data_IF_869528486256
#
_entry.id   IF_869528486256
#
_cell.length_a   1.000
_cell.length_b   1.000
_cell.length_c   1.000
_cell.angle_alpha   90.00
_cell.angle_beta   90.00
_cell.angle_gamma   90.00
#
_symmetry.space_group_name_H-M   'P 1'
#
loop_
_entity.id
_entity.type
_entity.pdbx_description
1 polymer ?
#
# COMPACT_ATOMS: atom_id res chain seq x y z
N UNK A 1 6.03 6.44 -8.45
CA UNK A 1 5.69 7.07 -9.34
C UNK A 1 4.13 6.39 -9.66
N UNK A 2 3.83 5.62 -10.17
CA UNK A 2 2.17 5.19 -10.04
C UNK A 2 1.33 5.66 -9.19
N UNK A 3 1.87 5.67 -7.76
CA UNK A 3 1.42 6.40 -6.34
C UNK A 3 1.12 7.99 -6.78
N UNK A 4 1.69 8.82 -7.08
CA UNK A 4 1.95 10.27 -7.46
C UNK A 4 0.82 10.06 -8.41
N UNK A 5 1.06 9.39 -9.63
CA UNK A 5 -0.20 9.62 -10.48
C UNK A 5 -1.71 9.76 -10.05
N UNK A 6 -1.82 8.48 -8.70
CA UNK A 6 -2.90 8.05 -7.98
C UNK A 6 -3.49 9.60 -7.02
N UNK A 7 -2.80 10.12 -6.68
CA UNK A 7 -2.78 11.10 -6.22
C UNK A 7 -2.77 12.39 -6.64
N UNK A 8 -2.25 12.45 -7.47
CA UNK A 8 -2.39 13.86 -9.18
C UNK A 8 -4.27 13.58 -9.03
N UNK A 9 -4.53 12.51 -9.81
CA UNK A 9 -5.89 12.40 -10.24
C UNK A 9 -7.22 12.48 -9.27
N UNK A 10 -6.54 12.21 -7.80
CA UNK A 10 -7.75 11.91 -6.76
C UNK A 10 -7.74 13.62 -6.44
N UNK A 11 -6.94 14.26 -6.29
CA UNK A 11 -6.71 15.68 -6.11
C UNK A 11 -7.60 16.59 -7.05
N UNK A 12 -7.78 16.16 -8.26
CA UNK A 12 -8.97 16.84 -8.75
C UNK A 12 -10.09 16.90 -8.43
N UNK A 13 -10.71 15.73 -7.81
CA UNK A 13 -11.88 15.58 -7.73
C UNK A 13 -12.18 14.50 -5.91
N UNK A 14 -11.83 15.30 -5.26
CA UNK A 14 -11.21 14.43 -3.63
C UNK A 14 -12.33 14.62 -2.64
N UNK A 15 -13.96 14.89 -3.23
CA UNK A 15 -14.87 14.54 -2.84
C UNK A 15 -15.56 13.07 -3.24
N UNK A 16 -15.12 12.70 -4.34
CA UNK A 16 -15.60 11.18 -5.44
C UNK A 16 -14.72 10.31 -4.96
N UNK A 17 -13.29 10.59 -5.46
CA UNK A 17 -12.30 9.74 -5.13
C UNK A 17 -11.35 9.52 -4.05
N UNK A 18 -10.93 8.36 -3.61
CA UNK A 18 -10.15 8.25 -3.08
C UNK A 18 -8.82 7.13 -3.47
N UNK A 19 -7.64 6.48 -2.73
CA UNK A 19 -6.61 5.39 -3.93
C UNK A 19 -6.47 4.68 -2.61
N UNK A 20 -5.82 3.49 -2.84
CA UNK A 20 -5.03 2.98 -2.29
C UNK A 20 -3.60 2.81 -3.08
N UNK A 21 -2.57 2.66 -2.15
CA UNK A 21 -1.20 2.33 -2.89
C UNK A 21 -0.90 0.94 -3.52
N UNK A 22 -0.21 1.13 -4.83
CA UNK A 22 0.13 -0.06 -5.49
C UNK A 22 1.96 -0.17 -4.58
N UNK A 23 1.98 -1.33 -4.63
CA UNK A 23 3.50 -1.56 -3.22
C UNK A 23 4.04 -2.62 -3.73
N UNK A 24 5.80 -2.54 -3.70
CA UNK A 24 6.47 -3.02 -4.09
C UNK A 24 6.67 -4.15 -3.38
N UNK A 25 5.46 -5.43 -3.43
CA UNK A 25 5.48 -6.17 -2.19
C UNK A 25 6.71 -7.75 -2.18
N UNK A 26 7.29 -7.60 -3.44
CA UNK A 26 8.62 -8.52 -3.28
C UNK A 26 9.58 -7.76 -2.36
N UNK A 27 9.59 -6.42 -1.78
CA UNK A 27 10.47 -5.91 -1.20
C UNK A 27 9.64 -5.34 0.18
N UNK A 28 9.59 -6.58 0.99
CA UNK A 28 8.96 -6.16 2.64
C UNK A 28 8.91 -4.63 3.54
N UNK A 29 10.28 -4.41 3.52
CA UNK A 29 11.21 -3.21 3.63
C UNK A 29 10.88 -1.63 3.03
N UNK A 30 10.81 -1.97 1.80
CA UNK A 30 10.07 -0.65 1.03
C UNK A 30 8.81 -0.86 0.40
N UNK A 31 8.00 -1.83 0.60
CA UNK A 31 6.63 -1.76 0.75
C UNK A 31 5.84 -0.93 1.74
N UNK A 32 7.06 -0.94 3.05
CA UNK A 32 6.36 -0.44 4.44
C UNK A 32 6.82 1.04 4.17
N UNK A 33 7.78 1.20 3.68
CA UNK A 33 8.50 2.75 3.56
C UNK A 33 7.43 3.55 2.31
N UNK A 34 6.81 2.56 1.06
CA UNK A 34 5.93 3.55 0.59
C UNK A 34 4.56 3.46 0.76
N UNK A 35 3.97 2.44 1.68
CA UNK A 35 2.46 2.51 2.60
C UNK A 35 3.18 3.98 2.89
N UNK A 36 3.77 4.20 4.14
CA UNK A 36 3.73 4.65 4.94
C UNK A 36 4.05 6.59 4.50
N UNK A 37 4.80 6.70 3.10
CA UNK A 37 4.89 7.75 2.38
C UNK A 37 3.64 7.81 2.00
N UNK A 38 2.81 7.02 1.00
CA UNK A 38 1.17 6.70 0.78
C UNK A 38 0.26 7.86 1.30
N UNK A 39 0.27 7.15 2.85
CA UNK A 39 -0.85 7.31 3.72
C UNK A 39 -0.29 8.85 4.55
N UNK A 40 0.43 9.07 4.87
CA UNK A 40 1.28 10.29 5.27
C UNK A 40 1.17 11.54 4.45
N UNK A 41 2.14 11.10 3.29
CA UNK A 41 2.09 12.56 2.42
C UNK A 41 1.28 12.55 1.03
N UNK A 42 0.47 11.11 0.65
CA UNK A 42 -0.07 11.26 -0.56
C UNK A 42 -1.83 11.51 -0.19
N UNK A 43 -1.70 11.07 0.95
CA UNK A 43 -3.18 11.05 1.81
C UNK A 43 -4.67 9.71 0.86
N UNK A 44 -3.36 8.98 0.61
CA UNK A 44 -4.21 7.47 -0.13
C UNK A 44 -4.33 6.55 1.06
N UNK A 45 -5.62 5.98 1.32
CA UNK A 45 -6.28 5.37 2.45
C UNK A 45 -5.54 3.71 2.67
N UNK A 46 -4.55 3.31 2.40
CA UNK A 46 -4.08 2.33 2.51
C UNK A 46 -3.56 1.54 1.24
N UNK A 47 -3.56 0.60 1.12
CA UNK A 47 -3.06 -0.10 0.02
C UNK A 47 -3.72 -1.46 -0.67
N UNK A 48 -3.94 -1.87 -1.93
CA UNK A 48 -4.32 -2.96 -2.58
C UNK A 48 -2.89 -3.52 -3.22
N UNK A 49 -3.32 -4.90 -2.92
CA UNK A 49 -2.12 -5.68 -3.34
C UNK A 49 -2.57 -6.81 -3.47
N UNK A 50 -1.90 -7.70 -4.29
CA UNK A 50 -2.28 -9.08 -4.79
C UNK A 50 -2.13 -10.11 -3.68
N UNK A 51 -2.84 -11.16 -3.65
CA UNK A 51 -2.81 -12.12 -2.55
C UNK A 51 -1.37 -12.60 -2.26
N UNK A 52 -0.93 -12.92 -3.25
CA UNK A 52 0.75 -13.37 -3.10
C UNK A 52 1.83 -12.76 -4.80
N UNK A 53 3.13 -12.88 -3.81
CA UNK A 53 4.00 -13.00 -5.25
C UNK A 53 3.49 -14.16 -6.53
N UNK A 54 4.25 -13.81 -7.94
CA UNK A 54 4.16 -14.31 -8.88
C UNK A 54 4.33 -15.62 -8.57
N UNK A 55 5.51 -15.65 -7.43
CA UNK A 55 6.32 -17.43 -7.27
C UNK A 55 5.24 -18.08 -6.26
N UNK A 56 3.93 -17.61 -5.91
CA UNK A 56 3.32 -18.12 -4.72
C UNK A 56 4.25 -17.78 -3.63
N UNK A 57 5.20 -16.73 -3.19
CA UNK A 57 5.19 -15.90 -2.09
C UNK A 57 3.75 -15.53 -1.24
N UNK A 58 3.53 -16.09 -0.26
CA UNK A 58 2.52 -15.41 0.62
C UNK A 58 3.13 -14.35 1.55
N UNK A 59 2.28 -13.64 2.19
CA UNK A 59 2.72 -12.28 2.90
C UNK A 59 2.94 -13.09 4.58
N UNK A 60 2.74 -14.19 4.77
CA UNK A 60 2.91 -14.56 6.28
C UNK A 60 4.11 -14.97 7.05
N UNK A 61 5.44 -14.79 6.45
CA UNK A 61 6.43 -15.22 6.83
C UNK A 61 6.45 -13.83 8.07
N UNK A 62 8.15 -13.82 8.84
CA UNK A 62 8.45 -12.79 9.49
C UNK A 62 9.05 -11.49 8.59
N UNK A 63 9.73 -11.81 7.20
CA UNK A 63 10.32 -10.89 6.53
C UNK A 63 9.05 -9.89 6.27
N UNK A 64 8.14 -9.87 6.20
CA UNK A 64 6.51 -9.36 5.98
C UNK A 64 6.10 -8.40 7.91
N UNK A 65 6.82 -8.39 8.75
CA UNK A 65 6.14 -7.95 9.49
C UNK A 65 6.79 -6.27 9.57
N UNK A 66 7.67 -5.86 9.20
CA UNK A 66 7.90 -4.11 8.82
C UNK A 66 6.64 -3.99 8.07
N UNK A 67 5.87 -4.85 7.22
CA UNK A 67 5.12 -3.95 6.25
C UNK A 67 3.73 -4.22 7.47
N UNK A 68 3.74 -5.56 7.83
CA UNK A 68 2.00 -5.62 8.76
C UNK A 68 2.54 -4.64 10.14
N UNK A 69 3.33 -4.31 10.29
CA UNK A 69 3.61 -2.99 11.86
C UNK A 69 3.47 -1.60 11.08
N UNK A 70 3.44 -1.60 10.12
CA UNK A 70 3.33 -0.56 9.24
C UNK A 70 2.00 0.10 9.38
N UNK A 71 1.32 -1.23 8.83
CA UNK A 71 -0.16 -1.37 8.53
C UNK A 71 -0.51 -0.72 9.49
N UNK A 72 -1.04 -1.67 10.51
CA UNK A 72 -1.04 -1.42 11.87
C UNK A 72 -0.49 -0.26 12.52
N UNK A 73 0.20 0.47 12.38
CA UNK A 73 0.92 1.57 13.03
C UNK A 73 -0.30 3.04 12.52
N UNK A 74 -0.32 2.75 11.05
CA UNK A 74 -1.17 4.12 10.71
C UNK A 74 -2.48 3.60 10.41
N UNK A 75 -2.81 2.91 11.18
CA UNK A 75 -4.03 2.48 11.02
C UNK A 75 -5.27 2.41 9.96
N UNK A 76 -4.48 1.75 8.57
CA UNK A 76 -5.25 1.80 7.24
C UNK A 76 -5.24 0.07 7.09
N UNK A 77 -6.34 -0.16 6.06
CA UNK A 77 -6.72 -1.53 5.50
C UNK A 77 -5.36 -1.64 4.62
N UNK A 78 -5.32 -3.16 4.18
CA UNK A 78 -4.66 -3.51 3.00
C UNK A 78 -5.62 -4.46 2.54
N UNK A 79 -6.17 -4.31 1.60
CA UNK A 79 -7.02 -5.37 0.19
C UNK A 79 -6.91 -6.04 -0.35
N UNK A 80 -6.49 -7.43 0.02
CA UNK A 80 -5.69 -8.62 -0.75
C UNK A 80 -6.62 -8.62 -1.79
N UNK A 81 -6.10 -8.68 -3.38
CA UNK A 81 -7.10 -9.09 -4.03
C UNK A 81 -6.68 -10.51 -4.72
N UNK A 82 -7.64 -11.10 -4.96
CA UNK A 82 -7.39 -12.86 -5.75
C UNK A 82 -6.77 -12.39 -7.07
#
# INVERSE_FOLDING_TARGET
KINDQLAAAISSHPSRLRGFCYLPMAYPQAAAEELERCVKVLGLVGALVDNHLGNMTFYDTTEYDPFWETAQRLDVPIYLHP
#
